data_IF_769509067543
#
_entry.id   IF_769509067543
#
_cell.length_a   1.000
_cell.length_b   1.000
_cell.length_c   1.000
_cell.angle_alpha   90.00
_cell.angle_beta   90.00
_cell.angle_gamma   90.00
#
_symmetry.space_group_name_H-M   'P 1'
#
loop_
_entity.id
_entity.type
_entity.pdbx_description
1 polymer ?
#
# COMPACT_ATOMS: atom_id res chain seq x y z
N UNK A 1 3.08 3.88 13.40
CA UNK A 1 1.74 4.09 12.97
C UNK A 1 0.87 3.12 11.96
N UNK A 2 0.14 2.19 12.10
CA UNK A 2 -0.28 0.78 11.26
C UNK A 2 -1.09 1.47 10.17
N UNK A 3 -0.98 1.07 9.18
CA UNK A 3 -1.41 0.83 7.79
C UNK A 3 -1.64 -0.28 6.79
N UNK A 4 -2.67 -0.36 6.10
CA UNK A 4 -2.23 -1.33 4.92
C UNK A 4 -1.93 -1.66 3.89
N UNK A 5 -0.81 -2.37 3.43
CA UNK A 5 -0.12 -2.76 2.38
C UNK A 5 -1.00 -3.48 1.79
N UNK A 6 -1.62 -2.69 0.29
CA UNK A 6 -2.38 -3.46 -0.88
C UNK A 6 -1.63 -3.75 -1.97
N UNK A 7 -1.92 -4.20 -3.07
CA UNK A 7 -1.46 -4.59 -4.41
C UNK A 7 -0.35 -5.59 -4.35
N UNK A 8 -0.04 -6.47 -3.23
CA UNK A 8 0.71 -7.30 -3.10
C UNK A 8 0.18 -8.47 -2.61
N UNK A 9 0.68 -10.02 -3.52
CA UNK A 9 0.50 -11.07 -2.51
C UNK A 9 0.85 -11.19 -1.28
N UNK A 10 0.29 -11.41 -0.34
CA UNK A 10 1.13 -12.26 1.15
C UNK A 10 1.98 -12.46 1.33
N UNK A 11 2.32 -13.67 0.80
CA UNK A 11 3.99 -14.54 0.13
C UNK A 11 4.61 -13.83 -0.48
N UNK A 12 4.56 -12.62 -1.46
CA UNK A 12 5.67 -11.64 -2.03
C UNK A 12 6.06 -10.65 -0.96
N UNK A 13 5.42 -10.12 -0.03
CA UNK A 13 5.74 -9.32 1.06
C UNK A 13 6.87 -9.38 1.84
N UNK A 14 7.85 -8.64 1.47
CA UNK A 14 8.88 -8.77 2.34
C UNK A 14 9.44 -7.49 3.72
N UNK A 15 10.47 -7.77 4.31
CA UNK A 15 10.85 -6.80 5.43
C UNK A 15 11.62 -5.93 4.37
N UNK A 16 11.40 -4.68 4.62
CA UNK A 16 12.22 -4.15 3.91
C UNK A 16 12.20 -3.13 2.95
N UNK A 17 10.62 -3.81 1.83
CA UNK A 17 9.88 -3.73 0.70
C UNK A 17 9.78 -1.73 0.68
N UNK A 18 10.06 -1.23 -0.72
CA UNK A 18 9.77 0.21 -0.64
C UNK A 18 7.83 0.09 -0.76
N UNK A 19 7.53 1.35 -0.17
CA UNK A 19 6.11 0.94 -0.39
C UNK A 19 5.98 2.66 -0.73
N UNK A 20 4.89 3.20 -1.77
CA UNK A 20 4.36 4.63 -1.50
C UNK A 20 3.11 5.07 -1.13
N UNK A 21 2.68 5.43 -0.35
CA UNK A 21 1.55 6.28 0.32
C UNK A 21 0.49 6.72 -0.50
N UNK A 22 -0.82 6.05 -0.63
CA UNK A 22 -2.03 6.40 -1.24
C UNK A 22 -3.39 6.83 -0.71
N UNK A 23 -4.05 7.34 -0.57
CA UNK A 23 -5.21 7.66 -0.22
C UNK A 23 -6.05 7.03 -1.25
N UNK A 24 -6.98 5.84 -0.39
CA UNK A 24 -8.07 5.34 -0.76
C UNK A 24 -9.17 6.04 -0.61
N UNK A 25 -10.32 5.97 -1.32
CA UNK A 25 -11.36 6.30 -1.09
C UNK A 25 -12.17 5.31 -0.63
N UNK A 26 -13.06 5.01 0.35
CA UNK A 26 -13.63 4.26 0.59
C UNK A 26 -15.29 5.18 1.07
N UNK A 27 -16.56 4.63 0.76
CA UNK A 27 -17.98 5.62 0.17
C UNK A 27 -18.10 6.50 1.63
N UNK A 28 -17.57 6.19 2.96
CA UNK A 28 -17.94 7.39 3.96
C UNK A 28 -16.39 8.19 4.44
N UNK A 29 -15.43 7.89 4.12
CA UNK A 29 -13.93 7.77 4.08
C UNK A 29 -12.75 8.20 3.64
N UNK A 30 -11.89 8.28 3.86
CA UNK A 30 -10.18 8.45 3.25
C UNK A 30 -9.43 8.14 3.81
N UNK A 31 -8.91 6.66 3.78
CA UNK A 31 -7.89 5.92 4.33
C UNK A 31 -6.09 6.05 3.69
N UNK A 32 -5.74 6.31 4.73
CA UNK A 32 -4.29 6.38 4.05
C UNK A 32 -3.81 4.35 4.04
N UNK A 33 -3.50 4.22 2.37
CA UNK A 33 -2.96 2.85 3.00
C UNK A 33 -1.64 2.94 1.73
N UNK A 34 -0.34 1.87 1.41
CA UNK A 34 0.78 1.49 1.57
C UNK A 34 0.61 1.08 0.13
N UNK A 35 1.31 0.97 -1.26
CA UNK A 35 1.31 0.48 -2.28
C UNK A 35 2.51 -0.23 -2.86
N UNK A 36 3.31 -1.04 -2.83
CA UNK A 36 4.86 -1.42 -3.10
C UNK A 36 4.91 -0.07 -4.22
N UNK A 37 6.20 -0.05 -4.02
CA UNK A 37 7.24 1.22 -5.08
C UNK A 37 8.02 0.20 -5.98
N UNK A 38 7.02 0.08 -6.92
CA UNK A 38 7.15 -0.77 -8.33
C UNK A 38 7.18 -0.40 -9.60
N UNK A 39 7.90 0.11 -10.79
CA UNK A 39 8.34 0.82 -11.70
C UNK A 39 6.99 0.97 -11.97
N UNK A 40 6.20 1.88 -11.78
CA UNK A 40 5.53 2.36 -13.49
C UNK A 40 6.47 4.16 -13.93
N UNK A 41 7.20 3.03 -15.20
CA UNK A 41 6.87 3.80 -16.31
C UNK A 41 5.96 4.51 -16.90
#
# INVERSE_FOLDING_TARGET
>A
MMSRVEQIAPDEVKIGLAVSAHIKQTGDSALLVFVPAGDRA
#
